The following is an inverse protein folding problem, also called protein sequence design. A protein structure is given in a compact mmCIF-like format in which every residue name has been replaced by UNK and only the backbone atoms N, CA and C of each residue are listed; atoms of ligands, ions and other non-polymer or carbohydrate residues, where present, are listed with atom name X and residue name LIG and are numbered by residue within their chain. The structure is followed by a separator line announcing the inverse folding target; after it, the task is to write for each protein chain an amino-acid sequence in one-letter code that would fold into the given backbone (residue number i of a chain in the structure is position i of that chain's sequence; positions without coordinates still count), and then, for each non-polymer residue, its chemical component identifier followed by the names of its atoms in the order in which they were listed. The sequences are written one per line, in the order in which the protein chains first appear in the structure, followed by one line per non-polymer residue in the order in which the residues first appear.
data_IF_145337695911
#
_entry.id   IF_145337695911
#
_cell.length_a   1.000
_cell.length_b   1.000
_cell.length_c   1.000
_cell.angle_alpha   90.00
_cell.angle_beta   90.00
_cell.angle_gamma   90.00
#
_symmetry.space_group_name_H-M   'P 1'
#
loop_
_entity.id
_entity.type
_entity.pdbx_description
1 polymer ?
#
# COMPACT_ATOMS: atom_id res chain seq x y z
N UNK A 1 31.35 -5.29 11.70
CA UNK A 1 30.11 -6.31 11.70
C UNK A 1 29.35 -5.93 11.85
N UNK A 2 28.63 -5.96 10.85
CA UNK A 2 27.21 -5.55 10.52
C UNK A 2 26.38 -6.21 11.79
N UNK A 3 25.89 -5.70 12.40
CA UNK A 3 24.81 -6.58 13.54
C UNK A 3 23.27 -6.99 12.46
N UNK A 4 22.92 -7.09 12.12
CA UNK A 4 21.69 -7.65 11.26
C UNK A 4 20.83 -7.53 12.80
N UNK A 5 20.27 -6.53 12.72
CA UNK A 5 18.93 -6.78 13.79
C UNK A 5 18.25 -7.81 13.91
N UNK A 6 17.79 -8.69 14.94
CA UNK A 6 16.82 -9.77 14.37
C UNK A 6 15.70 -9.17 13.75
N UNK A 7 15.28 -9.90 12.87
CA UNK A 7 13.97 -9.29 11.95
C UNK A 7 12.86 -9.49 13.04
N UNK A 8 12.21 -8.48 12.93
CA UNK A 8 11.10 -8.13 13.16
C UNK A 8 9.93 -8.46 12.80
N UNK A 9 8.42 -9.42 13.61
CA UNK A 9 7.57 -9.67 13.00
C UNK A 9 6.90 -8.24 11.89
N UNK A 10 7.32 -6.90 11.43
CA UNK A 10 6.82 -6.00 10.87
C UNK A 10 7.85 -6.25 9.69
N UNK A 11 8.85 -6.08 9.80
CA UNK A 11 10.26 -6.63 8.67
C UNK A 11 9.76 -7.80 7.88
N UNK A 12 8.72 -8.69 8.50
CA UNK A 12 8.73 -10.03 7.90
C UNK A 12 7.12 -9.33 7.00
N UNK A 13 6.27 -8.70 7.67
CA UNK A 13 5.39 -8.52 6.74
C UNK A 13 4.84 -7.60 5.67
N UNK A 14 5.72 -6.72 6.46
CA UNK A 14 6.53 -5.28 5.37
C UNK A 14 6.97 -5.83 3.89
N UNK A 15 8.21 -6.99 4.45
CA UNK A 15 8.33 -7.57 3.21
C UNK A 15 7.36 -8.84 2.42
N UNK A 16 6.93 -9.59 3.12
CA UNK A 16 6.14 -10.35 2.53
C UNK A 16 5.00 -9.65 1.43
N UNK A 17 4.82 -8.43 2.08
CA UNK A 17 3.83 -7.63 1.46
C UNK A 17 4.32 -7.01 0.22
N UNK A 18 5.04 -6.38 0.21
CA UNK A 18 6.03 -5.70 -0.89
C UNK A 18 6.38 -6.79 -2.08
N UNK A 19 6.64 -7.95 -1.81
CA UNK A 19 6.96 -9.06 -2.85
C UNK A 19 5.57 -9.13 -3.51
N UNK A 20 4.62 -8.67 -3.02
CA UNK A 20 3.27 -8.28 -4.00
C UNK A 20 3.19 -7.84 -4.74
N UNK A 21 2.93 -6.38 -3.51
CA UNK A 21 2.71 -5.03 -4.35
C UNK A 21 3.84 -4.69 -5.73
N UNK A 22 5.10 -5.27 -5.63
CA UNK A 22 6.02 -4.61 -6.35
C UNK A 22 5.69 -5.20 -7.83
N UNK A 23 4.75 -6.35 -7.92
CA UNK A 23 4.86 -7.02 -9.37
C UNK A 23 3.49 -6.00 -10.30
N UNK A 24 2.82 -5.79 -9.19
CA UNK A 24 1.19 -5.14 -10.09
C UNK A 24 1.49 -3.64 -9.76
N UNK A 25 2.81 -2.96 -9.01
CA UNK A 25 2.38 -1.18 -9.20
C UNK A 25 3.50 -0.42 -8.12
N UNK A 26 4.06 0.56 -9.04
CA UNK A 26 4.71 1.52 -8.04
C UNK A 26 4.40 1.70 -6.69
N UNK A 27 5.22 1.64 -5.72
CA UNK A 27 4.97 2.47 -4.38
C UNK A 27 6.08 2.89 -3.46
N UNK A 28 5.99 3.52 -2.70
CA UNK A 28 6.29 3.74 -1.60
C UNK A 28 5.89 3.61 -0.02
N UNK A 29 6.76 3.11 0.74
CA UNK A 29 6.43 2.96 2.30
C UNK A 29 6.75 4.50 2.75
N UNK A 30 5.70 4.79 3.69
CA UNK A 30 5.94 5.84 4.18
C UNK A 30 5.25 5.68 5.76
N UNK A 31 5.99 5.86 6.91
CA UNK A 31 5.66 5.94 7.47
C UNK A 31 7.11 5.95 8.93
N UNK A 32 6.61 5.86 10.57
CA UNK A 32 7.50 5.68 11.56
C UNK A 32 7.84 4.35 11.38
N UNK A 33 7.76 3.35 10.30
CA UNK A 33 8.51 2.16 10.15
C UNK A 33 9.49 2.65 9.84
N UNK A 34 9.86 3.86 8.29
CA UNK A 34 11.04 4.14 7.93
C UNK A 34 12.12 4.54 8.64
N UNK A 35 11.67 5.48 9.83
CA UNK A 35 12.47 5.46 11.35
C UNK A 35 12.98 4.25 12.22
N UNK A 36 12.10 3.59 12.17
CA UNK A 36 12.47 1.96 12.87
C UNK A 36 13.81 1.93 11.77
N UNK A 37 13.15 1.21 11.15
CA UNK A 37 14.61 0.94 9.85
C UNK A 37 15.69 1.04 9.58
N UNK A 38 15.49 2.73 10.01
CA UNK A 38 16.72 3.73 10.07
C UNK A 38 17.19 3.75 11.38
N UNK A 39 17.20 2.37 12.27
CA UNK A 39 17.64 2.24 13.60
C UNK A 39 17.17 3.33 14.53
N UNK A 40 16.01 4.40 14.75
CA UNK A 40 15.41 4.65 15.96
C UNK A 40 14.33 3.91 16.61
N UNK A 41 14.35 4.01 17.90
CA UNK A 41 13.51 3.03 18.71
C UNK A 41 12.05 3.56 18.92
N UNK A 42 11.20 3.16 18.29
CA UNK A 42 10.16 3.95 17.80
C UNK A 42 8.84 2.34 18.18
N UNK A 43 7.86 2.29 18.61
CA UNK A 43 6.86 1.15 18.33
C UNK A 43 5.99 1.95 17.03
N UNK A 44 5.63 1.21 16.48
CA UNK A 44 4.86 1.09 15.23
C UNK A 44 4.04 -0.56 14.97
N UNK A 45 3.19 -0.29 14.98
CA UNK A 45 2.08 -1.64 14.53
C UNK A 45 1.03 -1.02 13.54
N UNK A 46 1.52 -0.26 12.57
CA UNK A 46 1.25 0.44 11.19
C UNK A 46 2.33 0.69 10.49
N UNK A 47 1.97 0.43 9.11
CA UNK A 47 3.16 0.70 7.67
C UNK A 47 2.06 1.41 7.05
N UNK A 48 2.30 2.33 6.72
CA UNK A 48 1.33 3.07 5.68
C UNK A 48 2.59 3.18 4.33
N UNK A 49 1.73 2.82 3.32
CA UNK A 49 2.29 2.41 2.15
C UNK A 49 1.27 3.67 0.89
N UNK A 50 2.33 4.23 0.13
CA UNK A 50 1.31 5.03 -0.63
C UNK A 50 1.66 4.81 -1.90
N UNK A 51 0.55 4.13 -3.18
CA UNK A 51 0.78 3.59 -4.31
C UNK A 51 0.22 4.47 -5.70
N UNK A 52 0.74 4.07 -6.56
CA UNK A 52 0.59 5.00 -8.03
C UNK A 52 -1.20 4.74 -8.07
N UNK A 53 -1.72 5.40 -8.79
CA UNK A 53 -3.13 5.10 -9.04
C UNK A 53 -3.55 4.11 -10.12
N UNK A 54 -4.25 3.04 -9.38
CA UNK A 54 -4.18 2.00 -10.64
C UNK A 54 -5.57 1.78 -11.03
N UNK A 55 -5.76 1.18 -12.71
CA UNK A 55 -7.29 0.69 -13.26
C UNK A 55 -7.57 -0.54 -12.34
N UNK A 56 -9.11 -0.35 -12.34
CA UNK A 56 -9.71 -1.59 -11.61
C UNK A 56 -9.52 -2.98 -11.90
N UNK A 57 -8.86 -3.25 -13.26
CA UNK A 57 -8.55 -4.89 -13.39
C UNK A 57 -6.83 -5.08 -12.77
N UNK A 58 -5.94 -3.78 -12.93
CA UNK A 58 -4.45 -4.30 -11.94
C UNK A 58 -4.80 -4.34 -10.30
N UNK A 59 -5.68 -3.05 -9.79
CA UNK A 59 -5.93 -3.16 -8.72
C UNK A 59 -6.85 -4.51 -8.13
N UNK A 60 -7.82 -5.26 -9.14
CA UNK A 60 -8.43 -6.30 -8.29
C UNK A 60 -7.30 -7.61 -8.80
N UNK A 61 -6.40 -7.86 -9.79
CA UNK A 61 -5.18 -8.39 -9.75
C UNK A 61 -4.37 -8.59 -8.10
N UNK A 62 -4.37 -7.31 -8.02
CA UNK A 62 -3.25 -6.83 -7.18
C UNK A 62 -4.04 -7.70 -5.51
N UNK A 63 -5.15 -7.31 -5.50
CA UNK A 63 -6.12 -7.67 -4.01
C UNK A 63 -5.89 -9.17 -4.00
N UNK A 64 -6.29 -9.66 -5.44
CA UNK A 64 -6.78 -11.24 -5.57
C UNK A 64 -4.97 -12.06 -5.16
N UNK A 65 -3.96 -11.62 -6.01
CA UNK A 65 -2.92 -12.08 -5.15
C UNK A 65 -2.70 -11.79 -3.95
N UNK A 66 -2.68 -10.32 -3.46
CA UNK A 66 -2.78 -10.03 -1.79
C UNK A 66 -3.49 -11.16 -0.73
N UNK A 67 -4.69 -11.92 -1.44
CA UNK A 67 -5.57 -12.83 -0.35
C UNK A 67 -4.93 -14.16 -0.72
N UNK A 68 -4.10 -14.47 -1.94
CA UNK A 68 -3.53 -15.67 -2.07
C UNK A 68 -2.15 -15.37 -1.41
N UNK A 69 -1.65 -14.73 -0.65
CA UNK A 69 -0.61 -14.39 -0.07
C UNK A 69 -0.84 -14.74 1.59
N UNK A 70 -2.15 -14.93 1.88
CA UNK A 70 -3.06 -14.63 3.31
C UNK A 70 -2.85 -13.44 3.90
N UNK A 71 -3.46 -12.15 2.69
CA UNK A 71 -3.75 -10.90 3.54
C UNK A 71 -4.84 -11.03 3.24
N UNK A 72 -5.71 -10.37 4.39
CA UNK A 72 -7.23 -9.82 4.05
C UNK A 72 -7.24 -8.19 3.95
N UNK A 73 -8.35 -8.02 3.61
CA UNK A 73 -8.52 -6.38 3.79
C UNK A 73 -9.60 -6.25 4.99
N UNK A 74 -9.14 -5.44 5.84
CA UNK A 74 -9.60 -5.08 6.79
C UNK A 74 -11.42 -4.59 6.73
N UNK A 75 -11.71 -3.98 5.84
CA UNK A 75 -13.41 -2.87 5.34
C UNK A 75 -13.75 -3.41 4.39
N UNK A 76 -13.32 -4.62 3.29
CA UNK A 76 -14.45 -5.25 2.64
C UNK A 76 -13.62 -6.36 1.58
N UNK A 77 -13.96 -7.21 1.13
CA UNK A 77 -13.42 -8.61 0.45
C UNK A 77 -13.74 -8.38 -1.34
N UNK A 78 -14.72 -7.08 -1.63
CA UNK A 78 -14.56 -6.44 -2.56
C UNK A 78 -13.75 -5.57 -2.58
N UNK A 79 -12.95 -5.93 -4.34
CA UNK A 79 -11.96 -5.05 -4.92
C UNK A 79 -12.20 -3.71 -5.32
N UNK A 80 -13.87 -4.06 -6.05
CA UNK A 80 -14.47 -2.88 -6.65
C UNK A 80 -14.57 -1.39 -5.57
N UNK A 81 -15.06 -1.69 -4.42
CA UNK A 81 -15.64 -1.31 -3.15
C UNK A 81 -14.42 -0.68 -2.68
N UNK A 82 -12.90 -1.54 -2.30
CA UNK A 82 -11.73 -1.41 -1.90
C UNK A 82 -11.48 0.08 -2.81
N UNK A 83 -11.55 -0.25 -4.07
CA UNK A 83 -10.90 0.72 -5.13
C UNK A 83 -11.58 1.99 -5.22
N UNK A 84 -12.92 2.19 -4.45
CA UNK A 84 -13.96 2.95 -4.24
C UNK A 84 -13.09 4.11 -3.23
N UNK A 85 -13.08 3.28 -2.27
CA UNK A 85 -12.13 3.95 -0.94
C UNK A 85 -11.06 4.49 -1.64
N UNK A 86 -9.93 4.07 -2.15
CA UNK A 86 -8.87 5.11 -3.03
C UNK A 86 -9.13 5.49 -4.11
N UNK A 87 -10.15 5.70 -4.85
CA UNK A 87 -10.64 6.90 -5.14
C UNK A 87 -11.45 8.18 -4.68
N UNK A 88 -11.51 8.15 -3.81
CA UNK A 88 -12.44 8.82 -2.46
C UNK A 88 -11.63 9.35 -1.66
N UNK A 89 -10.18 8.71 -1.88
CA UNK A 89 -8.97 9.67 -0.84
C UNK A 89 -9.14 8.65 0.06
N UNK A 90 -9.33 7.99 0.51
CA UNK A 90 -9.74 7.32 2.28
C UNK A 90 -8.51 5.96 1.84
N UNK A 91 -8.16 5.32 3.08
CA UNK A 91 -6.78 4.44 2.73
C UNK A 91 -7.58 3.16 3.27
N UNK A 92 -7.29 2.00 2.51
CA UNK A 92 -7.83 0.80 3.25
C UNK A 92 -6.39 -0.02 3.56
N UNK A 93 -6.64 -0.59 4.65
CA UNK A 93 -5.79 -1.40 5.45
C UNK A 93 -5.78 -2.79 5.04
N UNK A 94 -4.47 -3.43 5.11
CA UNK A 94 -4.67 -5.34 4.97
C UNK A 94 -3.81 -5.12 6.18
N UNK A 95 -4.39 -7.16 6.64
CA UNK A 95 -3.47 -7.71 7.87
C UNK A 95 -3.53 -8.86 7.28
N UNK A 96 -2.70 -9.83 8.18
CA UNK A 96 -2.67 -10.85 7.60
C UNK A 96 -3.95 -11.81 8.03
N UNK A 97 -4.31 -12.80 7.58
CA UNK A 97 -5.72 -13.85 8.12
C UNK A 97 -5.44 -13.74 9.83
N UNK A 98 -6.22 -13.83 10.29
CA UNK A 98 -5.88 -14.39 11.75
C UNK A 98 -5.51 -13.68 12.43
N UNK A 99 -4.20 -12.74 12.05
CA UNK A 99 -3.66 -11.62 12.97
C UNK A 99 -4.21 -9.98 12.60
N UNK A 100 -4.83 -9.54 13.76
CA UNK A 100 -5.16 -7.99 13.53
C UNK A 100 -4.05 -7.28 13.44
N UNK A 101 -2.36 -7.36 14.24
CA UNK A 101 -1.64 -6.56 14.03
C UNK A 101 -0.42 -7.69 12.86
N UNK A 102 0.71 -7.25 12.53
CA UNK A 102 0.57 -5.99 11.90
C UNK A 102 -0.40 -5.14 10.93
N UNK A 103 -0.84 -3.70 10.49
CA UNK A 103 -1.30 -3.64 9.77
C UNK A 103 -0.42 -2.56 8.35
N UNK A 104 -1.22 -3.00 7.31
CA UNK A 104 -0.40 -2.54 6.31
C UNK A 104 -1.60 -1.56 5.39
N UNK A 105 -1.25 -0.11 5.91
CA UNK A 105 -2.53 1.01 5.17
C UNK A 105 -1.74 1.63 3.89
N UNK A 106 -3.14 1.42 3.26
CA UNK A 106 -2.57 1.63 1.86
C UNK A 106 -3.11 2.71 1.75
N UNK A 107 -2.36 4.11 0.93
CA UNK A 107 -2.46 5.12 0.62
C UNK A 107 -2.81 5.41 -0.98
N UNK A 108 -3.64 6.18 -1.54
CA UNK A 108 -3.91 6.74 -2.93
C UNK A 108 -3.06 7.65 -2.63
N UNK A 109 -2.18 7.62 -4.25
CA UNK A 109 -1.71 8.53 -4.40
C UNK A 109 -2.31 9.53 -4.60
N UNK A 110 -1.96 10.85 -3.76
CA UNK A 110 -2.68 11.95 -3.52
C UNK A 110 -2.03 13.02 -5.39
N UNK A 111 -2.74 12.92 -6.77
CA UNK A 111 -2.78 13.77 -7.36
C UNK A 111 -2.43 15.41 -7.26
N UNK A 112 -1.73 15.87 -6.42
CA UNK A 112 -1.71 17.27 -5.73
C UNK A 112 -2.03 18.06 -7.12
N UNK A 113 -3.12 18.89 -7.43
CA UNK A 113 -3.33 19.73 -8.80
C UNK A 113 -2.44 20.67 -8.96
N UNK A 114 -1.05 20.80 -8.02
CA UNK A 114 -0.25 21.36 -8.72
C UNK A 114 1.09 20.60 -9.30
N UNK A 115 0.11 20.71 -10.81
CA UNK A 115 1.95 19.86 -11.83
C UNK A 115 1.72 18.81 -12.41
N UNK A 116 0.19 18.93 -13.48
CA UNK A 116 0.72 18.64 -14.87
C UNK A 116 -0.08 19.87 -15.76
N UNK A 117 -0.48 20.87 -16.37
CA UNK A 117 -0.89 21.42 -17.56
C UNK A 117 -0.82 20.54 -18.71
N UNK A 118 -1.13 19.36 -19.21
CA UNK A 118 -1.03 18.77 -20.30
C UNK A 118 -2.73 18.88 -21.48
N UNK A 119 -2.98 20.23 -21.78
CA UNK A 119 -3.68 20.50 -22.22
C UNK A 119 -3.36 20.23 -23.59
N UNK A 120 -3.97 18.91 -24.12
CA UNK A 120 -4.27 18.90 -25.36
C UNK A 120 -5.83 19.25 -25.82
N UNK A 121 -6.27 20.39 -25.87
CA UNK A 121 -7.34 20.68 -26.63
C UNK A 121 -7.38 20.49 -28.26
N UNK A 122 -7.56 19.38 -28.76
CA UNK A 122 -8.13 19.08 -30.45
C UNK A 122 -9.54 18.72 -30.00
N UNK A 123 -10.52 20.12 -30.32
CA UNK A 123 -11.32 19.83 -31.41
C UNK A 123 -12.91 21.08 -30.82
N UNK A 124 -12.44 22.14 -31.80
CA UNK A 124 -13.70 22.36 -32.43
C UNK A 124 -13.35 22.77 -34.06
N UNK A 125 -14.67 21.66 -34.21
CA UNK A 125 -14.91 21.89 -35.68
C UNK A 125 -16.19 23.20 -35.88
#
# INVERSE_FOLDING_TARGET
MNREAPKNILDEFCTAFCQVVERHCTYIIVSGFVAIATGRTRGTEDIDMIIEKLAKDRFCKLHEDLIRHGFVAMQSDDCAELLEYLNDHTSIRYTWKDKPLPEMEIKPMHCCPFGRSGALAEDLT
#
